data_IF_750040603575
#
_entry.id   IF_750040603575
#
_cell.length_a   1.000
_cell.length_b   1.000
_cell.length_c   1.000
_cell.angle_alpha   90.00
_cell.angle_beta   90.00
_cell.angle_gamma   90.00
#
_symmetry.space_group_name_H-M   'P 1'
#
loop_
_entity.id
_entity.type
_entity.pdbx_description
1 polymer ?
#
# COMPACT_ATOMS: atom_id res chain seq x y z
N UNK A 1 -3.59 16.79 8.10
CA UNK A 1 -3.68 15.45 8.82
C UNK A 1 -4.98 15.74 9.22
N UNK A 2 -6.43 16.35 10.05
CA UNK A 2 -7.41 15.53 10.01
C UNK A 2 -8.18 15.12 9.20
N UNK A 3 -8.19 15.18 7.39
CA UNK A 3 -8.74 14.62 6.80
C UNK A 3 -8.01 13.43 6.68
N UNK A 4 -6.53 12.94 6.80
CA UNK A 4 -6.05 11.17 6.44
C UNK A 4 -6.81 10.52 8.27
N UNK A 5 -6.42 11.15 8.97
CA UNK A 5 -6.97 10.69 10.03
C UNK A 5 -8.60 10.15 10.22
N UNK A 6 -9.70 10.99 9.67
CA UNK A 6 -10.95 10.94 8.93
C UNK A 6 -11.01 9.21 8.08
N UNK A 7 -10.08 9.70 7.09
CA UNK A 7 -10.41 8.45 6.45
C UNK A 7 -9.23 7.38 6.73
N UNK A 8 -8.10 6.98 7.62
CA UNK A 8 -7.82 6.09 8.01
C UNK A 8 -8.74 5.30 8.91
N UNK A 9 -9.41 5.83 9.96
CA UNK A 9 -10.70 5.36 10.76
C UNK A 9 -11.99 5.13 9.85
N UNK A 10 -11.67 5.52 8.84
CA UNK A 10 -13.08 4.72 7.66
C UNK A 10 -12.82 4.11 7.15
N UNK A 11 -11.90 3.50 6.59
CA UNK A 11 -11.57 2.13 5.86
C UNK A 11 -10.99 2.23 4.75
N UNK A 12 -10.76 3.96 4.75
CA UNK A 12 -10.00 3.56 3.33
C UNK A 12 -7.97 3.46 3.16
N UNK A 13 -8.06 2.54 2.03
CA UNK A 13 -6.37 2.41 1.73
C UNK A 13 -5.53 3.48 1.36
N UNK A 14 -4.38 3.73 1.46
CA UNK A 14 -3.43 4.77 1.20
C UNK A 14 -2.39 4.01 0.36
N UNK A 15 -1.76 4.75 -0.69
CA UNK A 15 -1.03 4.97 -1.66
C UNK A 15 -0.18 5.80 -1.45
N UNK A 16 1.29 6.28 -0.97
CA UNK A 16 1.99 7.19 -1.00
C UNK A 16 3.13 7.42 -2.05
N UNK A 17 3.22 8.51 -2.82
CA UNK A 17 3.88 8.09 -3.75
C UNK A 17 5.48 9.54 -3.70
N UNK A 18 6.53 9.76 -4.32
CA UNK A 18 7.11 10.74 -4.38
C UNK A 18 8.71 10.16 -4.60
N UNK A 19 9.53 10.90 -4.89
CA UNK A 19 11.07 10.82 -4.56
C UNK A 19 11.83 10.26 -3.30
N UNK A 20 12.61 9.52 -3.15
CA UNK A 20 13.53 9.16 -2.21
C UNK A 20 13.68 10.14 -1.34
N UNK A 21 13.46 10.29 0.16
CA UNK A 21 14.09 11.10 1.40
C UNK A 21 12.28 12.71 1.10
N UNK A 22 11.23 12.08 0.18
CA UNK A 22 10.32 13.15 0.38
C UNK A 22 9.38 13.06 1.45
N UNK A 23 9.78 12.39 2.26
CA UNK A 23 9.06 11.89 3.02
C UNK A 23 8.09 11.12 3.93
N UNK A 24 7.72 10.05 2.56
CA UNK A 24 6.76 9.17 2.37
C UNK A 24 6.83 8.14 3.51
N UNK A 25 7.78 7.38 4.53
CA UNK A 25 8.05 7.05 5.56
C UNK A 25 7.70 7.42 6.71
N UNK A 26 7.93 8.72 6.93
CA UNK A 26 7.73 9.60 8.04
C UNK A 26 6.30 9.69 8.47
N UNK A 27 5.90 10.03 6.92
CA UNK A 27 4.01 10.63 6.71
C UNK A 27 3.06 8.68 7.01
N UNK A 28 3.84 7.53 6.95
CA UNK A 28 3.32 6.51 6.41
C UNK A 28 3.54 6.04 8.13
N UNK A 29 3.92 6.17 8.70
CA UNK A 29 4.26 6.06 10.42
C UNK A 29 3.44 6.51 11.30
N UNK A 30 3.32 7.83 10.92
CA UNK A 30 2.47 8.83 11.63
C UNK A 30 1.16 8.53 11.51
N UNK A 31 0.48 7.75 10.17
CA UNK A 31 -0.71 7.25 9.48
C UNK A 31 -1.05 5.81 10.55
N UNK A 32 0.17 5.11 10.82
CA UNK A 32 0.02 3.90 11.63
C UNK A 32 -0.52 4.30 13.38
N UNK A 33 0.46 5.02 13.97
CA UNK A 33 -0.37 5.26 15.24
C UNK A 33 -1.69 6.18 15.13
N UNK A 34 -1.77 6.39 14.08
CA UNK A 34 -3.48 7.23 14.01
C UNK A 34 -4.39 5.80 14.25
N UNK A 35 -3.92 4.49 13.47
CA UNK A 35 -5.09 3.10 13.55
C UNK A 35 -5.77 3.10 14.53
N UNK A 36 -7.03 2.60 15.01
CA UNK A 36 -7.66 1.81 16.06
C UNK A 36 -6.98 0.90 16.78
N UNK A 37 -6.78 0.87 17.84
CA UNK A 37 -6.17 0.03 18.58
C UNK A 37 -6.58 -1.44 18.70
N UNK A 38 -7.69 -1.38 18.26
CA UNK A 38 -8.30 -2.75 18.03
C UNK A 38 -7.66 -3.32 16.70
N UNK A 39 -7.74 -2.82 15.87
CA UNK A 39 -7.44 -3.19 14.59
C UNK A 39 -5.84 -3.68 14.52
N UNK A 40 -6.00 -5.07 13.91
CA UNK A 40 -4.66 -5.69 13.65
C UNK A 40 -3.72 -5.70 12.77
N UNK A 41 -2.66 -5.11 12.60
CA UNK A 41 -1.85 -4.25 11.75
C UNK A 41 -0.88 -5.31 11.09
N UNK A 42 -0.47 -5.72 10.21
CA UNK A 42 0.70 -6.67 9.59
C UNK A 42 1.62 -5.57 8.75
N UNK A 43 3.08 -5.25 8.86
CA UNK A 43 4.10 -4.00 8.66
C UNK A 43 5.02 -5.29 7.84
N UNK A 44 5.23 -5.44 6.34
CA UNK A 44 5.89 -5.95 5.62
C UNK A 44 6.84 -4.63 4.93
N UNK A 45 8.22 -5.18 5.52
CA UNK A 45 9.40 -4.01 5.19
C UNK A 45 10.81 -4.36 5.01
N UNK A 46 11.76 -4.15 4.20
CA UNK A 46 13.35 -4.90 3.80
C UNK A 46 14.21 -4.30 4.95
N UNK A 47 13.55 -2.97 5.23
CA UNK A 47 14.49 -2.09 6.64
C UNK A 47 13.46 -1.62 7.97
N UNK A 48 14.04 -1.60 8.75
CA UNK A 48 13.50 -1.13 9.85
C UNK A 48 12.65 0.41 10.01
N UNK A 49 12.63 0.78 9.33
CA UNK A 49 11.89 2.45 8.81
C UNK A 49 10.43 2.69 9.42
N UNK A 50 9.73 1.50 9.40
CA UNK A 50 8.38 1.79 10.15
C UNK A 50 8.36 0.86 11.50
N UNK A 51 8.14 1.87 12.45
CA UNK A 51 7.44 1.32 13.79
C UNK A 51 6.48 2.11 14.36
N UNK A 52 5.95 1.57 15.29
CA UNK A 52 5.12 2.09 16.25
C UNK A 52 5.33 2.51 17.50
N UNK A 53 5.19 3.26 18.42
CA UNK A 53 5.44 3.07 19.87
C UNK A 53 4.34 3.21 20.62
N UNK A 54 2.82 3.19 20.26
CA UNK A 54 2.09 3.57 20.42
C UNK A 54 0.80 2.21 20.06
N UNK A 55 0.67 1.80 19.01
CA UNK A 55 -0.32 1.04 18.61
C UNK A 55 -0.08 -0.37 18.93
N UNK A 56 -0.33 -1.36 19.71
CA UNK A 56 -0.21 -2.64 20.49
C UNK A 56 -0.42 -3.90 19.69
N UNK A 57 -1.25 -3.78 18.93
CA UNK A 57 -0.90 -4.98 17.45
C UNK A 57 -0.78 -4.99 16.11
N UNK A 58 0.82 -4.67 16.39
CA UNK A 58 1.33 -4.84 15.03
C UNK A 58 2.43 -6.08 15.26
N UNK A 59 2.21 -6.72 14.16
CA UNK A 59 3.06 -7.92 13.87
C UNK A 59 4.32 -7.24 12.48
N UNK A 60 5.12 -7.34 12.94
CA UNK A 60 6.41 -6.62 11.51
C UNK A 60 7.19 -8.70 10.75
N UNK A 61 6.98 -8.35 9.93
CA UNK A 61 7.31 -9.18 9.08
C UNK A 61 8.74 -8.44 7.94
N UNK A 62 9.59 -8.88 7.51
CA UNK A 62 11.07 -9.17 7.10
C UNK A 62 11.50 -10.16 5.95
N UNK A 63 11.63 -10.44 4.65
CA UNK A 63 11.65 -10.98 3.59
C UNK A 63 13.00 -11.46 4.09
N UNK A 64 13.35 -12.88 4.06
CA UNK A 64 14.31 -13.48 4.29
C UNK A 64 15.25 -13.87 3.40
N UNK A 65 16.12 -14.05 2.98
CA UNK A 65 17.27 -14.75 2.35
C UNK A 65 18.09 -15.48 2.80
N UNK A 66 17.96 -16.97 2.99
CA UNK A 66 18.78 -17.82 3.71
C UNK A 66 19.50 -18.51 2.67
N UNK A 67 20.86 -18.59 2.80
CA UNK A 67 21.86 -19.45 2.19
C UNK A 67 21.70 -20.56 2.91
N UNK A 68 22.13 -21.86 3.58
CA UNK A 68 22.97 -22.95 3.93
C UNK A 68 22.90 -24.09 3.15
N UNK A 69 23.88 -24.85 3.26
CA UNK A 69 24.09 -25.85 2.24
C UNK A 69 23.60 -26.20 1.22
N UNK A 70 24.27 -24.66 0.49
CA UNK A 70 23.92 -24.51 -0.98
C UNK A 70 22.35 -25.02 -1.48
N UNK A 71 20.84 -24.88 -0.62
CA UNK A 71 19.87 -24.19 -0.52
C UNK A 71 20.00 -22.97 -0.06
N UNK A 72 19.30 -21.79 -0.93
CA UNK A 72 18.71 -20.84 -1.09
C UNK A 72 17.12 -20.79 -0.64
N UNK A 73 16.84 -20.58 0.65
CA UNK A 73 15.07 -20.60 1.16
C UNK A 73 15.46 -18.80 0.89
N UNK A 74 14.05 -18.51 0.13
CA UNK A 74 13.75 -16.98 0.07
C UNK A 74 12.19 -17.16 0.94
N UNK A 75 11.73 -15.83 1.78
CA UNK A 75 10.55 -15.92 2.14
C UNK A 75 10.44 -14.49 1.80
N UNK A 76 9.64 -14.12 0.79
CA UNK A 76 9.54 -13.05 0.09
C UNK A 76 8.37 -12.28 1.16
N UNK A 77 8.54 -10.99 0.62
CA UNK A 77 6.82 -9.99 0.80
C UNK A 77 5.63 -10.44 0.01
N UNK A 78 5.96 -11.12 -0.44
CA UNK A 78 4.58 -12.16 -1.11
C UNK A 78 4.18 -13.03 -0.22
N UNK A 79 5.83 -14.38 0.47
CA UNK A 79 5.00 -15.08 1.09
C UNK A 79 4.33 -14.14 2.22
N UNK A 80 4.97 -13.33 2.84
CA UNK A 80 4.50 -12.51 4.19
C UNK A 80 3.01 -11.81 3.91
N UNK A 81 2.57 -11.55 2.95
CA UNK A 81 1.40 -10.84 2.79
C UNK A 81 0.12 -12.26 2.35
N UNK A 82 0.62 -13.02 1.74
CA UNK A 82 0.02 -14.27 1.66
C UNK A 82 -0.57 -15.39 3.31
N UNK A 83 0.61 -14.96 3.64
CA UNK A 83 0.16 -15.58 5.15
C UNK A 83 -0.37 -14.72 5.86
N UNK A 84 -0.54 -13.45 6.10
CA UNK A 84 -1.19 -12.46 7.09
C UNK A 84 -2.47 -12.23 6.38
N UNK A 85 -3.04 -12.70 4.95
CA UNK A 85 -4.39 -13.12 4.54
C UNK A 85 -5.15 -13.87 5.18
N UNK A 86 -4.31 -15.53 5.91
CA UNK A 86 -4.88 -16.36 6.55
C UNK A 86 -4.98 -15.72 7.94
N UNK A 87 -4.08 -14.86 8.62
CA UNK A 87 -4.07 -14.50 10.13
C UNK A 87 -5.32 -13.15 10.15
N UNK A 88 -6.49 -12.80 9.17
CA UNK A 88 -7.44 -12.01 9.42
C UNK A 88 -6.95 -10.61 9.68
N UNK A 89 -5.87 -9.99 9.00
CA UNK A 89 -5.33 -9.10 9.73
C UNK A 89 -6.34 -7.83 9.26
N UNK A 90 -6.37 -6.49 9.66
CA UNK A 90 -7.19 -5.60 9.44
C UNK A 90 -6.53 -4.39 8.37
N UNK A 91 -5.29 -4.64 8.58
CA UNK A 91 -4.34 -3.54 7.72
C UNK A 91 -3.24 -4.67 7.43
N UNK A 92 -2.84 -4.03 6.12
CA UNK A 92 -1.32 -4.61 5.41
C UNK A 92 -0.95 -3.10 5.31
N UNK A 93 0.50 -3.06 5.82
CA UNK A 93 1.31 -1.99 5.53
C UNK A 93 2.73 -2.50 4.28
N UNK A 94 2.79 -2.20 3.71
CA UNK A 94 4.41 -2.54 2.72
C UNK A 94 5.12 -1.17 2.96
N UNK A 95 6.51 -1.10 3.57
CA UNK A 95 7.13 0.02 3.34
C UNK A 95 7.72 0.57 2.43
N UNK A 96 8.09 -0.21 1.40
CA UNK A 96 8.20 0.47 -0.55
C UNK A 96 8.01 -0.73 -1.14
N UNK A 97 7.35 -0.35 -2.37
CA UNK A 97 6.76 -1.45 -3.76
C UNK A 97 7.69 -1.09 -4.49
N UNK A 98 7.96 -1.91 -4.75
CA UNK A 98 9.59 -2.46 -5.57
C UNK A 98 9.29 -2.85 -6.74
N UNK A 99 8.94 -4.30 -6.70
CA UNK A 99 8.24 -5.53 -7.13
C UNK A 99 6.62 -6.02 -7.09
N UNK A 100 7.18 -7.90 -7.52
CA UNK A 100 5.45 -8.16 -7.67
C UNK A 100 4.63 -7.74 -6.87
N UNK A 101 5.35 -7.98 -5.00
CA UNK A 101 4.23 -7.51 -3.93
C UNK A 101 2.87 -6.53 -4.67
N UNK A 102 3.29 -5.66 -5.44
CA UNK A 102 1.95 -4.96 -5.73
C UNK A 102 1.21 -5.58 -6.27
N UNK A 103 1.05 -6.98 -6.26
CA UNK A 103 -0.21 -7.67 -6.77
C UNK A 103 -1.09 -7.88 -5.94
N UNK A 104 -0.41 -8.38 -4.57
CA UNK A 104 -1.23 -7.89 -3.62
C UNK A 104 -1.92 -6.89 -2.89
N UNK A 105 -1.67 -5.67 -3.44
CA UNK A 105 -2.62 -4.43 -3.43
C UNK A 105 -3.94 -4.48 -3.51
N UNK A 106 -3.73 -5.28 -4.91
CA UNK A 106 -4.89 -4.87 -5.75
C UNK A 106 -6.05 -6.74 -5.10
N UNK A 107 -5.65 -7.26 -4.87
CA UNK A 107 -5.94 -8.58 -4.69
C UNK A 107 -6.92 -8.68 -3.24
N UNK A 108 -6.17 -7.90 -2.33
CA UNK A 108 -6.21 -7.58 -1.06
C UNK A 108 -7.30 -6.85 -0.79
N UNK A 109 -7.59 -5.54 -2.30
CA UNK A 109 -8.89 -4.86 -1.87
C UNK A 109 -10.01 -5.50 -2.59
N UNK A 110 -9.83 -6.31 -2.97
CA UNK A 110 -11.14 -7.51 -3.67
C UNK A 110 -11.77 -8.46 -2.63
N UNK A 111 -10.25 -8.96 -2.69
CA UNK A 111 -10.90 -10.39 -1.75
C UNK A 111 -11.21 -10.14 -0.29
N UNK A 112 -10.59 -9.59 0.89
CA UNK A 112 -10.44 -10.04 2.21
C UNK A 112 -11.54 -8.71 2.96
N UNK A 113 -11.77 -7.07 2.07
CA UNK A 113 -11.91 -6.36 2.69
C UNK A 113 -10.81 -5.92 4.33
N UNK A 114 -9.89 -6.36 3.92
CA UNK A 114 -8.59 -5.52 5.00
C UNK A 114 -8.19 -4.14 4.00
N UNK A 115 -7.88 -3.29 4.47
CA UNK A 115 -6.89 -2.33 3.92
C UNK A 115 -5.60 -2.19 3.86
N UNK A 116 -5.31 -1.34 2.92
CA UNK A 116 -3.98 -1.44 2.42
C UNK A 116 -3.47 -0.11 2.69
N UNK A 117 -2.02 0.12 3.06
CA UNK A 117 -1.05 1.24 2.83
C UNK A 117 0.13 0.73 2.47
N UNK A 118 0.81 1.70 1.73
CA UNK A 118 2.40 1.58 1.28
C UNK A 118 2.66 3.01 0.67
N UNK A 119 4.59 2.48 0.60
CA UNK A 119 4.99 3.77 -0.44
C UNK A 119 5.22 3.32 -1.72
N UNK A 120 5.49 4.11 -2.20
CA UNK A 120 6.05 3.96 -4.10
C UNK A 120 6.45 5.43 -4.76
N UNK A 121 7.50 4.78 -5.76
CA UNK A 121 8.60 5.52 -6.18
C UNK A 121 7.52 6.23 -7.34
N UNK A 122 6.86 7.15 -7.10
CA UNK A 122 6.21 8.39 -8.46
C UNK A 122 6.21 9.59 -8.88
N UNK A 123 6.20 10.48 -9.75
CA UNK A 123 5.99 11.61 -10.08
C UNK A 123 4.44 12.53 -9.56
N UNK A 124 3.63 11.60 -9.55
CA UNK A 124 2.31 12.30 -8.99
C UNK A 124 1.26 11.05 -8.84
N UNK A 125 0.13 11.50 -8.51
CA UNK A 125 -0.91 10.51 -7.53
C UNK A 125 -1.04 9.57 -8.96
N UNK A 126 -1.17 10.01 -9.59
CA UNK A 126 -1.87 9.27 -11.21
C UNK A 126 -0.92 8.28 -11.69
N UNK A 127 0.21 8.60 -11.67
CA UNK A 127 1.32 7.74 -12.13
C UNK A 127 1.78 7.05 -10.78
N UNK A 128 1.68 6.78 -9.78
CA UNK A 128 1.81 5.92 -8.71
C UNK A 128 0.85 4.62 -8.81
N UNK A 129 -0.39 4.80 -9.01
CA UNK A 129 -1.38 3.92 -9.59
C UNK A 129 -1.10 3.12 -10.85
N UNK A 130 -0.59 3.90 -12.22
CA UNK A 130 0.03 3.44 -13.37
C UNK A 130 1.37 2.74 -12.78
N UNK A 131 2.29 2.84 -11.94
CA UNK A 131 3.51 2.28 -12.11
C UNK A 131 2.95 1.00 -10.81
N UNK A 132 2.13 0.95 -9.74
CA UNK A 132 1.40 -0.05 -9.06
C UNK A 132 1.24 -1.24 -10.14
N UNK A 133 0.62 -0.83 -11.25
CA UNK A 133 0.02 -1.89 -12.66
C UNK A 133 0.51 -2.22 -12.91
N UNK A 134 1.71 -1.26 -13.30
CA UNK A 134 3.04 -2.43 -13.86
C UNK A 134 3.62 -3.20 -13.15
N UNK A 135 3.97 -2.89 -12.32
CA UNK A 135 4.79 -3.84 -11.47
C UNK A 135 3.88 -4.80 -11.30
N UNK A 136 2.30 -5.21 -10.72
CA UNK A 136 1.60 -6.36 -10.87
C UNK A 136 1.49 -6.77 -11.83
N UNK A 137 1.54 -6.35 -12.96
CA UNK A 137 1.60 -7.19 -14.30
C UNK A 137 2.87 -7.94 -14.43
N UNK A 138 3.74 -7.83 -13.87
CA UNK A 138 5.14 -8.70 -13.82
C UNK A 138 4.64 -10.11 -13.94
N UNK A 139 4.52 -10.28 -12.83
CA UNK A 139 3.80 -11.59 -12.28
C UNK A 139 2.48 -12.47 -12.11
N UNK A 140 1.75 -11.44 -13.37
CA UNK A 140 0.13 -11.68 -13.46
C UNK A 140 -0.41 -11.83 -15.04
N UNK A 141 -0.77 -12.20 -14.55
CA UNK A 141 -1.42 -12.37 -16.60
C UNK A 141 -2.95 -10.81 -16.63
N UNK A 142 -3.03 -10.49 -15.71
CA UNK A 142 -4.15 -8.97 -15.73
C UNK A 142 -3.65 -8.09 -16.30
N UNK A 143 -4.63 -7.35 -17.56
CA UNK A 143 -4.25 -5.96 -17.94
C UNK A 143 -3.88 -4.77 -16.83
N UNK A 144 -3.51 -3.47 -17.41
CA UNK A 144 -3.03 -2.36 -16.33
C UNK A 144 -4.51 -1.86 -16.08
N UNK A 145 -5.29 -2.01 -17.14
CA UNK A 145 -6.79 -1.59 -16.96
C UNK A 145 -7.48 -2.30 -15.57
N UNK A 146 -7.48 -3.92 -16.24
CA UNK A 146 -7.94 -4.61 -14.94
C UNK A 146 -7.62 -4.59 -13.97
N UNK A 147 -6.34 -3.94 -13.73
CA UNK A 147 -5.74 -3.99 -12.53
C UNK A 147 -5.77 -2.57 -11.60
N UNK A 148 -5.73 -1.60 -12.70
CA UNK A 148 -6.60 0.03 -12.00
C UNK A 148 -8.01 -0.02 -11.72
N UNK A 149 -8.96 -0.82 -12.55
CA UNK A 149 -10.16 -0.47 -12.23
C UNK A 149 -10.34 -1.96 -10.32
N UNK A 150 -9.66 -2.42 -10.32
CA UNK A 150 -9.54 -3.69 -9.07
C UNK A 150 -9.57 -2.42 -7.65
N UNK A 151 -8.93 -1.27 -7.93
CA UNK A 151 -8.93 -0.50 -6.91
C UNK A 151 -10.40 0.47 -6.88
N UNK A 152 -11.49 0.35 -7.35
CA UNK A 152 -12.31 0.53 -6.94
C UNK A 152 -13.59 -0.19 -6.05
N UNK A 153 -12.55 -1.38 -5.97
CA UNK A 153 -13.59 -2.13 -5.08
C UNK A 153 -13.83 -1.83 -3.56
N UNK A 154 -12.33 -1.17 -3.04
CA UNK A 154 -12.48 -0.33 -1.60
C UNK A 154 -11.88 1.21 -1.76
N UNK A 155 -12.28 1.90 -0.72
CA UNK A 155 -12.04 3.36 -0.38
C UNK A 155 -10.11 3.49 -0.72
N UNK A 156 -10.08 4.35 -1.61
CA UNK A 156 -8.70 4.46 -1.44
C UNK A 156 -8.35 5.76 -2.04
N UNK A 157 -7.36 6.14 -1.08
CA UNK A 157 -6.49 7.63 -1.32
C UNK A 157 -5.40 7.58 -1.70
N UNK A 158 -4.75 8.27 -2.77
CA UNK A 158 -3.35 8.60 -3.34
C UNK A 158 -2.87 9.99 -2.73
N UNK A 159 -1.57 9.63 -2.23
CA UNK A 159 -1.23 11.05 -1.76
C UNK A 159 0.29 10.97 -2.74
N UNK A 160 0.79 12.14 -3.03
CA UNK A 160 2.06 12.81 -3.48
C UNK A 160 2.75 13.53 -2.74
N UNK A 161 3.93 13.63 -2.36
CA UNK A 161 5.36 14.08 -1.36
C UNK A 161 6.37 14.39 -2.53
N UNK A 162 6.48 16.04 -1.83
CA UNK A 162 7.98 16.41 -2.06
C UNK A 162 8.47 17.57 -1.02
N UNK A 163 9.56 17.50 -0.68
CA UNK A 163 10.52 18.13 0.26
C UNK A 163 9.43 18.07 1.61
N UNK A 164 9.47 16.63 2.07
CA UNK A 164 8.72 16.59 3.00
C UNK A 164 6.90 17.70 3.63
N UNK A 165 6.25 18.08 2.34
CA UNK A 165 5.05 18.19 2.08
C UNK A 165 4.36 17.38 1.26
N UNK A 166 2.57 17.50 1.29
CA UNK A 166 1.92 17.02 0.31
C UNK A 166 1.58 17.22 -0.40
N UNK A 167 1.71 17.21 -2.05
CA UNK A 167 1.81 18.22 -2.96
C UNK A 167 0.08 18.04 -3.61
N UNK A 168 -0.56 16.60 -3.52
CA UNK A 168 -1.83 16.04 -4.36
C UNK A 168 -2.31 15.13 -3.28
N UNK A 169 -3.51 15.25 -3.29
CA UNK A 169 -4.54 14.21 -2.44
C UNK A 169 -5.48 14.13 -3.23
N UNK A 170 -5.55 12.87 -3.72
CA UNK A 170 -6.50 12.23 -4.77
C UNK A 170 -7.52 10.85 -3.99
N UNK A 171 -8.60 10.89 -4.21
CA UNK A 171 -9.66 9.94 -4.19
C UNK A 171 -10.42 9.18 -4.99
N UNK A 172 -9.97 8.25 -5.24
CA UNK A 172 -10.45 7.24 -6.32
C UNK A 172 -11.75 7.35 -5.95
N UNK A 173 -12.97 7.76 -6.82
CA UNK A 173 -14.71 7.37 -6.95
C UNK A 173 -14.92 6.35 -7.55
N UNK A 174 -14.50 5.82 -8.79
CA UNK A 174 -14.85 4.95 -9.99
C UNK A 174 -14.15 4.69 -11.02
N UNK A 175 -14.93 4.24 -11.99
CA UNK A 175 -14.06 3.81 -13.16
C UNK A 175 -14.68 4.46 -14.34
N UNK A 176 -14.25 4.85 -15.55
CA UNK A 176 -15.26 5.58 -16.45
C UNK A 176 -14.95 4.50 -17.73
N UNK A 177 -15.73 3.42 -17.68
CA UNK A 177 -15.56 2.13 -18.97
C UNK A 177 -15.13 2.71 -20.35
N UNK A 178 -15.64 3.87 -20.87
CA UNK A 178 -15.36 4.55 -22.46
C UNK A 178 -14.00 4.70 -22.64
N UNK A 179 -13.31 5.58 -21.06
CA UNK A 179 -12.42 5.97 -21.69
C UNK A 179 -10.60 4.39 -20.86
N UNK A 180 -11.78 3.73 -20.15
CA UNK A 180 -10.83 2.67 -19.99
C UNK A 180 -9.70 3.13 -18.34
N UNK A 181 -10.00 4.30 -17.43
CA UNK A 181 -9.61 4.78 -16.62
C UNK A 181 -9.98 5.52 -15.34
N UNK A 182 -9.32 4.98 -14.37
CA UNK A 182 -9.93 5.60 -13.14
C UNK A 182 -10.69 7.01 -12.67
N UNK A 183 -11.52 7.44 -12.27
CA UNK A 183 -12.27 8.55 -11.82
C UNK A 183 -11.69 9.19 -10.31
N UNK A 184 -11.01 10.49 -10.86
CA UNK A 184 -10.36 10.87 -9.42
C UNK A 184 -11.10 11.89 -8.77
N UNK A 185 -11.40 12.29 -7.40
CA UNK A 185 -11.83 13.42 -7.05
C UNK A 185 -10.63 14.35 -6.39
N UNK A 186 -10.18 15.28 -6.33
CA UNK A 186 -8.96 16.44 -5.92
C UNK A 186 -9.42 16.20 -4.44
N UNK A 187 -8.92 16.11 -3.55
CA UNK A 187 -9.36 16.69 -2.07
C UNK A 187 -8.03 17.78 -1.69
N UNK A 188 -6.95 17.83 -2.23
CA UNK A 188 -5.74 19.03 -2.15
C UNK A 188 -4.93 18.89 -3.16
#
# INVERSE_FOLDING_TARGET
>A
IGYLRDRGVNGYGFLISGRGGSGKSTLLKNMIDMKPYEESVLISQENDELYSDVHPQIQFEHPLNHKSDGKETRFTLEDELRLGLLQDIDDFIIGEIKGGEALYVFTTAMSTGARFMGTIHSNNCRGSVRRLAQLAKYISSYTVESLEEMLTATPFCLIHMSHFHIDEILEIVGWDEKKMELEYKEVY
#
